data_IF_049726702228
#
_entry.id   IF_049726702228
#
_cell.length_a   1.000
_cell.length_b   1.000
_cell.length_c   1.000
_cell.angle_alpha   90.00
_cell.angle_beta   90.00
_cell.angle_gamma   90.00
#
_symmetry.space_group_name_H-M   'P 1'
#
loop_
_entity.id
_entity.type
_entity.pdbx_description
1 polymer ?
#
# COMPACT_ATOMS: atom_id res chain seq x y z
N UNK A 1 0.40 -32.24 -36.88
CA UNK A 1 -0.09 -30.74 -36.86
C UNK A 1 -1.58 -31.28 -36.91
N UNK A 2 -2.00 -30.41 -35.84
CA UNK A 2 -3.84 -30.72 -35.58
C UNK A 2 -3.79 -28.57 -35.70
N UNK A 3 -4.54 -28.39 -36.49
CA UNK A 3 -5.00 -26.58 -36.85
C UNK A 3 -6.33 -26.37 -35.76
N UNK A 4 -6.00 -25.93 -34.35
CA UNK A 4 -7.03 -24.60 -33.72
C UNK A 4 -7.63 -23.92 -34.64
N UNK A 5 -9.30 -23.76 -34.09
CA UNK A 5 -10.04 -23.07 -34.55
C UNK A 5 -10.16 -21.47 -34.86
N UNK A 6 -10.03 -20.52 -35.73
CA UNK A 6 -10.44 -19.86 -35.27
C UNK A 6 -11.12 -18.90 -34.98
N UNK A 7 -11.23 -17.99 -33.66
CA UNK A 7 -12.46 -17.46 -33.24
C UNK A 7 -12.56 -16.17 -33.63
N UNK A 8 -13.61 -15.89 -34.41
CA UNK A 8 -13.92 -14.63 -34.86
C UNK A 8 -14.90 -14.18 -34.06
N UNK A 9 -14.32 -13.00 -33.22
CA UNK A 9 -14.75 -12.19 -32.14
C UNK A 9 -16.19 -11.12 -32.87
N UNK A 10 -16.99 -11.48 -32.14
CA UNK A 10 -18.45 -10.23 -32.63
C UNK A 10 -18.37 -8.85 -32.34
N UNK A 11 -18.69 -8.54 -34.03
CA UNK A 11 -18.21 -7.15 -34.12
C UNK A 11 -19.65 -6.50 -33.05
N UNK A 12 -19.22 -5.88 -32.07
CA UNK A 12 -20.26 -5.03 -31.00
C UNK A 12 -20.76 -3.39 -31.99
N UNK A 13 -21.80 -3.72 -32.35
CA UNK A 13 -22.88 -2.49 -33.10
C UNK A 13 -21.75 -1.09 -32.83
N UNK A 14 -21.63 -0.14 -33.08
CA UNK A 14 -21.12 1.58 -33.40
C UNK A 14 -22.61 2.07 -33.23
N UNK A 15 -22.62 1.87 -32.03
CA UNK A 15 -23.84 2.80 -31.31
C UNK A 15 -23.26 4.26 -31.05
N UNK A 16 -23.77 5.17 -31.86
CA UNK A 16 -22.94 6.80 -31.43
C UNK A 16 -23.51 7.22 -30.44
N UNK A 17 -22.81 6.98 -28.81
CA UNK A 17 -23.13 7.56 -28.03
C UNK A 17 -22.49 8.65 -27.77
N UNK A 18 -23.07 9.59 -28.35
CA UNK A 18 -23.25 11.17 -27.76
C UNK A 18 -22.49 11.53 -26.65
N UNK A 19 -21.34 11.63 -27.05
CA UNK A 19 -20.64 12.51 -25.94
C UNK A 19 -20.90 13.75 -25.03
N UNK A 20 -21.67 12.82 -23.93
CA UNK A 20 -22.01 14.11 -23.13
C UNK A 20 -20.65 14.39 -22.04
N UNK A 21 -19.97 15.71 -22.06
CA UNK A 21 -18.86 15.87 -21.19
C UNK A 21 -18.67 15.73 -19.61
N UNK A 22 -17.99 14.48 -20.01
CA UNK A 22 -17.54 13.66 -18.43
C UNK A 22 -17.52 14.61 -17.31
N UNK A 23 -18.92 14.13 -16.64
CA UNK A 23 -18.97 14.72 -15.64
C UNK A 23 -18.16 14.31 -14.24
N UNK A 24 -16.65 15.20 -13.95
CA UNK A 24 -16.24 15.33 -13.02
C UNK A 24 -16.36 14.14 -11.77
N UNK A 25 -15.88 13.02 -11.74
CA UNK A 25 -16.65 11.85 -10.78
C UNK A 25 -15.78 12.42 -9.24
N UNK A 26 -16.57 12.98 -8.97
CA UNK A 26 -16.39 13.80 -7.17
C UNK A 26 -15.45 12.25 -6.42
N UNK A 27 -14.24 12.35 -6.78
CA UNK A 27 -13.28 10.83 -5.99
C UNK A 27 -13.27 10.66 -4.57
N UNK A 28 -13.96 12.40 -4.03
CA UNK A 28 -13.57 12.23 -2.25
C UNK A 28 -15.31 12.28 -1.66
N UNK A 29 -15.92 11.36 -1.20
CA UNK A 29 -17.04 11.24 -0.32
C UNK A 29 -16.69 12.29 0.79
N UNK A 30 -15.34 12.72 0.96
CA UNK A 30 -15.37 13.52 2.56
C UNK A 30 -15.12 14.81 2.02
N UNK A 31 -15.79 15.92 3.08
CA UNK A 31 -15.66 17.00 3.31
C UNK A 31 -13.69 17.23 2.89
N UNK A 32 -13.65 18.36 1.81
CA UNK A 32 -12.29 18.92 1.68
C UNK A 32 -11.84 19.58 2.71
N UNK A 33 -10.71 19.13 3.02
CA UNK A 33 -10.06 20.22 4.65
C UNK A 33 -9.27 21.05 3.75
N UNK A 34 -10.10 21.90 4.75
CA UNK A 34 -9.08 23.74 4.56
C UNK A 34 -8.23 23.84 5.12
N UNK A 35 -7.74 23.23 6.25
CA UNK A 35 -6.71 23.20 6.87
C UNK A 35 -6.40 21.95 7.72
N UNK A 36 -4.96 21.13 7.42
CA UNK A 36 -4.52 20.07 8.55
C UNK A 36 -3.46 20.34 9.29
N UNK A 37 -3.36 21.41 10.57
CA UNK A 37 -2.35 21.63 11.09
C UNK A 37 -1.05 20.42 11.37
N UNK A 38 -1.43 19.47 10.95
CA UNK A 38 -0.30 18.20 10.97
C UNK A 38 0.61 17.90 9.43
N UNK A 39 0.15 19.11 8.42
CA UNK A 39 0.21 18.67 7.11
C UNK A 39 0.74 20.58 6.79
N UNK A 40 1.78 20.81 7.97
CA UNK A 40 2.79 22.33 7.95
C UNK A 40 3.97 21.73 7.09
N UNK A 41 4.15 22.38 5.96
CA UNK A 41 5.58 22.12 5.24
C UNK A 41 5.96 21.15 4.33
N UNK A 42 4.98 20.41 3.88
CA UNK A 42 5.12 19.63 2.41
C UNK A 42 5.24 19.77 1.33
N UNK A 43 5.54 20.77 0.88
CA UNK A 43 5.76 21.40 -0.77
C UNK A 43 4.57 21.52 -1.16
N UNK A 44 4.58 21.94 -2.30
CA UNK A 44 3.31 21.50 -3.38
C UNK A 44 2.13 20.74 -3.12
N UNK A 45 1.07 21.36 -2.42
CA UNK A 45 -0.37 20.92 -2.26
C UNK A 45 -0.85 20.33 -3.59
N UNK A 46 -1.01 19.29 -3.77
CA UNK A 46 -1.87 18.36 -4.87
C UNK A 46 -3.26 18.43 -4.46
N UNK A 47 -4.17 19.11 -5.03
CA UNK A 47 -5.32 19.20 -4.88
C UNK A 47 -6.37 17.84 -5.47
N UNK A 48 -6.17 18.17 -6.81
CA UNK A 48 -7.01 17.26 -8.17
C UNK A 48 -6.01 17.13 -9.16
N UNK A 49 -4.70 17.71 -9.47
CA UNK A 49 -3.54 17.12 -10.10
C UNK A 49 -4.32 15.60 -11.00
N UNK A 50 -4.67 14.70 -9.83
CA UNK A 50 -5.03 13.41 -10.24
C UNK A 50 -6.14 12.63 -10.50
N UNK A 51 -7.20 14.18 -10.17
CA UNK A 51 -9.02 13.40 -10.09
C UNK A 51 -9.26 13.66 -11.03
N UNK A 52 -8.43 13.57 -12.62
CA UNK A 52 -9.15 13.22 -13.81
C UNK A 52 -8.21 11.53 -14.52
N UNK A 53 -8.81 10.57 -14.34
CA UNK A 53 -8.05 9.08 -14.58
C UNK A 53 -7.87 9.85 -16.26
N UNK A 54 -6.51 9.93 -16.47
CA UNK A 54 -5.92 9.66 -18.22
C UNK A 54 -6.28 8.33 -18.69
N UNK A 55 -6.00 8.57 -19.71
CA UNK A 55 -6.13 7.53 -20.66
C UNK A 55 -4.81 6.69 -21.10
N UNK A 56 -3.97 7.66 -20.78
CA UNK A 56 -2.56 6.85 -20.13
C UNK A 56 -1.27 7.39 -19.41
N UNK A 57 -0.60 6.37 -18.76
CA UNK A 57 0.26 6.42 -17.81
C UNK A 57 1.76 5.88 -17.68
N UNK A 58 2.83 6.67 -17.37
CA UNK A 58 3.77 6.37 -17.54
C UNK A 58 4.44 5.04 -17.12
N UNK A 59 5.03 4.07 -17.46
CA UNK A 59 4.97 2.64 -16.70
C UNK A 59 6.13 3.36 -15.97
N UNK A 60 6.29 2.47 -14.57
CA UNK A 60 7.36 2.86 -14.13
C UNK A 60 8.52 2.23 -14.26
N UNK A 61 10.17 2.45 -14.36
CA UNK A 61 11.06 1.90 -14.79
C UNK A 61 11.48 0.76 -13.90
N UNK A 62 11.44 0.05 -12.68
CA UNK A 62 11.14 -0.61 -11.55
C UNK A 62 10.09 -1.87 -11.57
N UNK A 63 10.24 -2.75 -11.56
CA UNK A 63 8.76 -3.43 -11.09
C UNK A 63 7.90 -3.16 -9.76
N UNK A 64 6.49 -3.31 -9.51
CA UNK A 64 6.06 -3.14 -8.31
C UNK A 64 5.84 -4.07 -7.36
N UNK A 65 6.46 -4.00 -6.12
CA UNK A 65 6.02 -5.03 -5.25
C UNK A 65 4.69 -4.41 -5.11
N UNK A 66 3.64 -5.82 -4.46
CA UNK A 66 2.46 -5.14 -3.94
C UNK A 66 2.21 -5.84 -2.30
N UNK A 67 2.81 -4.77 -1.24
CA UNK A 67 2.58 -5.38 -0.29
C UNK A 67 1.31 -5.49 0.87
N UNK A 68 0.80 -6.40 1.38
CA UNK A 68 -0.18 -6.29 1.99
C UNK A 68 -0.64 -6.52 3.76
N UNK A 69 -1.01 -5.68 4.32
CA UNK A 69 -1.45 -4.97 5.54
C UNK A 69 -1.55 -6.66 6.37
N UNK A 70 -2.26 -6.56 7.68
CA UNK A 70 -2.68 -7.17 8.57
C UNK A 70 -3.82 -7.76 8.01
N UNK A 71 -4.19 -9.43 8.45
CA UNK A 71 -5.47 -10.12 7.29
C UNK A 71 -5.43 -9.67 5.96
N UNK A 72 -4.21 -9.52 5.12
CA UNK A 72 -4.21 -9.54 4.03
C UNK A 72 -4.02 -10.85 3.47
N UNK A 73 -4.43 -11.26 2.26
CA UNK A 73 -4.18 -12.18 1.76
C UNK A 73 -3.89 -12.26 -0.17
N UNK A 74 -3.51 -13.06 -0.98
CA UNK A 74 -3.03 -13.14 -1.83
C UNK A 74 -4.31 -13.43 -2.82
N UNK A 75 -4.73 -14.43 -2.54
CA UNK A 75 -6.15 -14.86 -3.30
C UNK A 75 -7.36 -15.79 -1.64
N UNK A 76 -8.57 -15.03 -1.61
CA UNK A 76 -9.37 -15.97 -0.57
C UNK A 76 -10.41 -16.71 -1.52
N UNK A 77 -10.41 -17.57 -1.51
CA UNK A 77 -11.50 -18.38 -1.73
C UNK A 77 -12.31 -18.82 -0.84
N UNK A 78 -13.60 -18.16 -0.61
CA UNK A 78 -14.71 -18.14 0.10
C UNK A 78 -15.76 -18.90 -0.03
N UNK A 79 -15.87 -19.74 -1.32
CA UNK A 79 -16.65 -20.75 -1.97
C UNK A 79 -16.11 -21.00 -2.85
N UNK A 80 -16.33 -22.49 -3.18
CA UNK A 80 -15.81 -23.06 -4.48
C UNK A 80 -16.78 -22.75 -6.07
N UNK A 81 -17.99 -22.19 -5.69
CA UNK A 81 -19.09 -21.81 -6.60
C UNK A 81 -18.89 -19.45 -6.88
N UNK A 82 -18.17 -19.14 -5.76
CA UNK A 82 -17.75 -17.57 -5.81
C UNK A 82 -16.23 -17.73 -6.30
N UNK A 83 -16.18 -16.43 -7.50
CA UNK A 83 -14.70 -15.73 -7.91
C UNK A 83 -14.18 -15.60 -6.30
N UNK A 84 -12.77 -16.19 -6.80
CA UNK A 84 -11.47 -15.46 -5.46
C UNK A 84 -11.22 -14.32 -5.23
N UNK A 85 -11.76 -13.84 -4.65
CA UNK A 85 -11.24 -12.49 -4.10
C UNK A 85 -10.00 -12.06 -3.77
N UNK A 86 -9.59 -11.18 -4.49
CA UNK A 86 -8.16 -10.78 -4.61
C UNK A 86 -7.63 -9.76 -3.42
N UNK A 87 -6.97 -9.41 -2.49
CA UNK A 87 -7.05 -8.53 -1.97
C UNK A 87 -5.97 -7.09 -2.57
N UNK A 88 -5.57 -7.23 -3.90
CA UNK A 88 -5.37 -6.30 -4.84
C UNK A 88 -6.57 -6.24 -6.25
N UNK A 89 -7.52 -6.41 -5.34
CA UNK A 89 -8.63 -6.35 -6.65
C UNK A 89 -8.51 -5.47 -7.61
N UNK A 90 -8.51 -5.85 -9.06
CA UNK A 90 -8.47 -5.20 -10.25
C UNK A 90 -7.28 -4.18 -10.07
N UNK A 91 -6.34 -4.35 -9.31
CA UNK A 91 -5.14 -2.85 -9.03
C UNK A 91 -3.68 -3.83 -9.96
N UNK A 92 -3.40 -4.77 -9.54
CA UNK A 92 -2.66 -5.91 -10.54
C UNK A 92 -2.89 -5.51 -12.05
N UNK A 93 -4.13 -6.24 -12.34
CA UNK A 93 -4.87 -5.92 -13.79
C UNK A 93 -4.16 -4.87 -14.24
N UNK A 94 -4.82 -4.29 -13.85
CA UNK A 94 -4.53 -2.47 -14.55
C UNK A 94 -3.17 -1.92 -14.51
N UNK A 95 -2.61 -2.45 -13.65
CA UNK A 95 -0.82 -2.10 -13.42
C UNK A 95 0.02 -2.68 -14.65
N UNK A 96 -0.55 -4.14 -14.72
CA UNK A 96 0.20 -5.48 -16.17
C UNK A 96 -0.85 -4.55 -16.91
N UNK A 97 -1.72 -4.19 -17.26
CA UNK A 97 -2.31 -3.42 -18.52
C UNK A 97 -1.66 -2.21 -18.98
N UNK A 98 -0.85 -1.80 -17.58
CA UNK A 98 -0.25 -0.40 -18.29
C UNK A 98 1.24 -1.00 -18.32
N UNK A 99 1.68 -2.40 -19.03
CA UNK A 99 3.05 -2.55 -18.69
C UNK A 99 4.06 -2.72 -17.63
N UNK A 100 2.94 -2.15 -16.62
CA UNK A 100 4.33 -2.39 -15.24
C UNK A 100 4.27 -3.85 -15.10
N UNK A 101 5.53 -4.66 -14.54
CA UNK A 101 6.07 -5.81 -14.06
C UNK A 101 5.56 -5.65 -12.82
N UNK A 102 4.48 -6.93 -11.86
CA UNK A 102 3.64 -6.29 -11.34
C UNK A 102 3.89 -7.97 -9.92
N UNK A 103 4.64 -8.18 -8.70
CA UNK A 103 4.64 -8.87 -7.91
C UNK A 103 4.20 -8.70 -6.81
N UNK A 104 3.25 -9.68 -6.07
CA UNK A 104 2.59 -10.12 -5.41
C UNK A 104 3.19 -10.63 -3.65
N UNK A 105 3.29 -9.52 -3.12
CA UNK A 105 4.01 -10.27 -1.94
C UNK A 105 2.87 -11.39 -0.69
N UNK A 106 3.46 -12.20 -0.55
CA UNK A 106 2.46 -13.12 0.34
C UNK A 106 2.97 -13.02 1.95
N UNK A 107 2.97 -12.48 3.17
CA UNK A 107 3.20 -12.52 4.19
C UNK A 107 2.27 -13.17 5.71
N UNK A 108 2.95 -13.51 6.48
CA UNK A 108 1.70 -14.34 7.51
C UNK A 108 0.46 -13.01 8.06
N UNK A 109 -0.95 -13.57 7.55
CA UNK A 109 -1.84 -12.47 8.39
C UNK A 109 -1.95 -11.73 9.31
N UNK A 110 -1.55 -12.93 10.43
CA UNK A 110 -0.98 -12.35 12.06
C UNK A 110 0.14 -11.99 12.59
N UNK A 111 1.20 -12.33 12.10
CA UNK A 111 2.63 -12.52 12.20
C UNK A 111 3.32 -11.28 13.15
N UNK A 112 4.15 -11.08 13.35
CA UNK A 112 4.64 -10.14 14.11
C UNK A 112 5.59 -9.41 13.02
N UNK A 113 5.79 -8.08 13.45
CA UNK A 113 6.74 -6.73 12.46
C UNK A 113 7.48 -8.05 11.59
N UNK A 114 8.47 -8.11 12.33
CA UNK A 114 9.87 -8.90 12.34
C UNK A 114 9.80 -10.21 11.47
N UNK A 115 8.56 -11.53 11.53
CA UNK A 115 8.25 -11.99 11.05
C UNK A 115 7.82 -11.26 9.44
N UNK A 116 6.76 -10.81 9.48
CA UNK A 116 6.00 -10.80 8.09
C UNK A 116 7.45 -10.35 7.08
N UNK A 117 8.41 -8.85 7.71
CA UNK A 117 9.38 -8.79 7.26
C UNK A 117 10.53 -9.54 6.68
N UNK A 118 11.21 -10.20 7.71
CA UNK A 118 11.55 -11.62 6.86
C UNK A 118 10.66 -12.42 5.34
N UNK A 119 9.87 -12.68 5.72
CA UNK A 119 8.74 -13.74 4.60
C UNK A 119 8.46 -12.20 3.39
N UNK A 120 8.28 -11.15 3.58
CA UNK A 120 8.14 -10.01 2.86
C UNK A 120 9.55 -9.91 1.72
N UNK A 121 10.79 -10.02 2.17
CA UNK A 121 12.16 -10.27 1.89
C UNK A 121 12.65 -11.57 1.03
N UNK A 122 12.11 -12.29 1.66
CA UNK A 122 12.66 -13.87 1.11
C UNK A 122 11.04 -14.11 -0.50
N UNK A 123 10.32 -13.54 -0.29
CA UNK A 123 9.38 -13.31 -1.39
C UNK A 123 9.55 -12.82 -2.58
N UNK A 124 10.01 -11.60 -2.30
CA UNK A 124 10.66 -10.15 -3.56
C UNK A 124 11.74 -11.40 -4.30
N UNK A 125 12.91 -11.54 -2.86
CA UNK A 125 14.03 -12.09 -3.46
C UNK A 125 13.40 -13.33 -4.34
N UNK A 126 12.76 -14.61 -4.07
CA UNK A 126 12.22 -15.40 -4.73
C UNK A 126 11.56 -15.03 -6.28
N UNK A 127 10.87 -14.39 -6.28
CA UNK A 127 10.06 -13.57 -6.97
C UNK A 127 10.84 -12.97 -8.01
N UNK A 128 11.66 -12.06 -8.14
CA UNK A 128 12.46 -11.37 -8.48
C UNK A 128 14.06 -12.35 -9.44
N UNK A 129 14.56 -13.50 -8.79
CA UNK A 129 14.81 -14.09 -9.16
C UNK A 129 14.09 -15.10 -10.06
N UNK A 130 12.96 -15.43 -10.16
CA UNK A 130 12.09 -16.36 -10.91
C UNK A 130 11.74 -15.33 -12.02
N UNK A 131 11.71 -14.19 -12.02
CA UNK A 131 11.41 -13.36 -13.36
C UNK A 131 12.63 -13.20 -13.95
N UNK A 132 13.93 -13.56 -13.52
CA UNK A 132 14.99 -13.11 -14.06
C UNK A 132 15.38 -11.37 -14.47
N UNK A 133 14.67 -10.65 -13.42
CA UNK A 133 14.92 -9.30 -13.70
C UNK A 133 16.51 -9.05 -13.59
N UNK A 134 16.62 -8.48 -15.27
CA UNK A 134 18.39 -7.85 -15.58
C UNK A 134 18.73 -7.48 -14.26
N UNK A 135 19.91 -7.91 -13.40
CA UNK A 135 20.87 -6.63 -13.10
C UNK A 135 21.44 -5.61 -13.52
N UNK A 136 21.37 -4.42 -12.87
CA UNK A 136 21.73 -3.37 -13.60
C UNK A 136 22.59 -3.18 -14.68
N UNK A 137 22.47 -2.77 -15.86
CA UNK A 137 23.48 -2.71 -16.91
C UNK A 137 24.54 -1.61 -16.32
N UNK A 138 25.53 -1.13 -16.86
CA UNK A 138 26.45 0.26 -16.51
C UNK A 138 25.80 0.96 -18.24
N UNK A 139 26.59 1.97 -18.16
CA UNK A 139 25.95 3.29 -19.61
C UNK A 139 26.45 2.36 -20.75
N UNK A 140 27.49 1.36 -20.62
CA UNK A 140 27.79 0.51 -21.88
C UNK A 140 26.89 -1.10 -22.35
N UNK A 141 26.41 -0.90 -21.50
CA UNK A 141 25.36 -1.99 -21.38
C UNK A 141 25.94 -3.90 -21.00
N UNK A 142 27.38 -3.54 -20.36
CA UNK A 142 27.93 -4.74 -19.24
C UNK A 142 27.18 -5.25 -18.43
N UNK A 143 26.74 -6.15 -18.13
CA UNK A 143 26.45 -7.21 -16.95
C UNK A 143 27.15 -6.12 -15.69
N UNK A 144 26.40 -5.48 -14.78
CA UNK A 144 26.93 -4.93 -13.59
C UNK A 144 26.20 -6.16 -12.55
N UNK A 145 27.38 -6.33 -11.50
CA UNK A 145 26.81 -7.29 -10.07
C UNK A 145 25.84 -6.48 -9.20
N UNK A 146 25.49 -5.34 -9.41
CA UNK A 146 24.24 -4.78 -9.23
C UNK A 146 23.19 -5.32 -9.30
N UNK A 147 22.25 -5.67 -7.67
CA UNK A 147 20.68 -6.07 -7.45
C UNK A 147 19.55 -5.69 -8.24
N UNK A 148 18.81 -5.93 -8.90
CA UNK A 148 18.05 -5.54 -9.23
C UNK A 148 17.56 -4.80 -8.26
N UNK A 149 16.23 -3.55 -8.87
CA UNK A 149 15.60 -2.91 -8.09
C UNK A 149 14.14 -2.67 -8.02
N UNK A 150 13.53 -2.41 -7.31
CA UNK A 150 12.01 -2.85 -7.13
C UNK A 150 11.45 -1.38 -6.53
N UNK A 151 10.10 -1.22 -6.46
CA UNK A 151 9.46 0.17 -5.82
C UNK A 151 8.03 -1.00 -5.07
N UNK A 152 8.26 -0.41 -4.05
CA UNK A 152 7.39 -1.35 -3.07
C UNK A 152 5.73 0.18 -2.35
N UNK A 153 4.83 -1.08 -3.11
CA UNK A 153 3.27 -0.41 -2.97
C UNK A 153 2.87 -1.09 -1.30
N UNK A 154 2.76 -0.27 -0.47
CA UNK A 154 2.26 -1.12 0.86
C UNK A 154 1.28 -0.70 1.50
N UNK A 155 0.20 -1.59 2.10
CA UNK A 155 -1.13 -0.88 2.76
C UNK A 155 -0.81 -1.34 3.91
N UNK A 156 -1.60 -0.26 4.92
CA UNK A 156 -1.53 -0.77 6.59
C UNK A 156 -0.29 -1.29 6.74
N UNK A 157 -0.72 -2.68 7.53
CA UNK A 157 0.45 -2.63 8.65
C UNK A 157 1.50 -3.33 7.91
N UNK A 158 1.74 -3.59 5.94
CA UNK A 158 2.53 -3.77 4.84
C UNK A 158 3.86 -2.51 4.95
N UNK A 159 3.20 -1.43 5.28
CA UNK A 159 4.25 -0.48 5.41
C UNK A 159 5.30 -0.46 6.45
N UNK A 160 4.64 -0.95 7.58
CA UNK A 160 5.56 -1.11 8.66
C UNK A 160 6.88 -2.34 8.51
N UNK A 161 6.34 -3.84 8.02
CA UNK A 161 6.66 -4.79 7.40
C UNK A 161 8.13 -4.04 6.50
N UNK A 162 7.47 -3.26 5.66
CA UNK A 162 8.55 -2.90 4.30
C UNK A 162 9.79 -1.90 5.10
N UNK A 163 9.04 -0.88 6.01
CA UNK A 163 10.21 -0.40 6.56
C UNK A 163 11.31 -0.95 7.72
N UNK A 164 10.64 -1.88 8.06
CA UNK A 164 11.20 -3.21 8.91
C UNK A 164 12.60 -3.68 8.11
N UNK A 165 11.98 -4.26 6.96
CA UNK A 165 12.74 -5.04 6.04
C UNK A 165 14.08 -4.11 5.54
N UNK A 166 13.52 -2.93 4.80
CA UNK A 166 14.72 -1.73 4.37
C UNK A 166 15.72 -1.30 5.42
N UNK A 167 15.06 -1.27 7.10
CA UNK A 167 16.15 -0.33 7.87
C UNK A 167 16.69 -1.71 8.39
N UNK A 168 16.28 -2.95 8.99
CA UNK A 168 17.15 -4.01 9.90
C UNK A 168 17.50 -4.63 9.33
N UNK A 169 16.86 -5.51 8.29
CA UNK A 169 16.98 -6.67 7.52
C UNK A 169 17.95 -6.82 6.55
N UNK A 170 17.90 -5.63 5.53
CA UNK A 170 18.78 -4.91 4.32
C UNK A 170 18.87 -6.29 3.45
N UNK A 171 18.15 -6.57 3.11
CA UNK A 171 18.38 -7.76 2.13
C UNK A 171 19.61 -7.71 0.74
N UNK A 172 20.72 -8.33 0.86
CA UNK A 172 21.30 -7.46 -0.08
C UNK A 172 21.53 -8.28 -1.74
N UNK A 173 20.63 -8.96 -1.98
CA UNK A 173 19.93 -9.57 -3.23
C UNK A 173 18.93 -8.56 -3.94
N UNK A 174 18.73 -7.60 -3.46
CA UNK A 174 17.55 -6.65 -3.94
C UNK A 174 17.88 -5.42 -3.34
N UNK A 175 17.20 -4.19 -4.27
CA UNK A 175 17.61 -3.01 -3.54
C UNK A 175 16.15 -2.31 -4.44
N UNK A 176 15.58 -1.61 -2.88
CA UNK A 176 14.60 -0.51 -3.22
C UNK A 176 14.76 0.72 -3.46
N UNK A 177 14.24 1.05 -4.67
CA UNK A 177 14.01 2.23 -5.21
C UNK A 177 13.06 3.22 -4.82
N UNK A 178 12.08 2.81 -4.11
CA UNK A 178 11.02 3.62 -3.65
C UNK A 178 9.86 2.75 -2.43
N UNK A 179 9.11 2.88 -1.21
CA UNK A 179 8.67 2.77 -0.35
C UNK A 179 7.48 3.80 -0.76
N UNK A 180 6.46 3.30 -1.18
CA UNK A 180 4.80 4.09 -1.11
C UNK A 180 4.35 3.35 -0.19
N UNK A 181 3.67 4.24 0.88
CA UNK A 181 2.82 3.48 2.20
C UNK A 181 1.56 4.29 1.77
N UNK A 182 0.55 3.43 1.85
CA UNK A 182 -1.13 3.59 1.90
C UNK A 182 -1.93 2.96 3.50
N UNK A 183 -2.30 4.45 3.81
CA UNK A 183 -3.10 3.80 4.86
C UNK A 183 -2.29 3.08 6.47
N UNK A 184 -1.04 3.40 6.59
CA UNK A 184 -0.01 2.65 7.31
C UNK A 184 -0.29 3.04 9.06
N UNK A 185 -0.54 2.88 9.72
CA UNK A 185 -0.40 3.39 11.04
C UNK A 185 1.52 3.66 11.68
N UNK A 186 1.75 4.56 10.81
CA UNK A 186 3.28 4.73 11.50
C UNK A 186 3.20 5.35 12.56
N UNK A 187 2.49 5.70 13.43
CA UNK A 187 2.78 6.04 14.88
C UNK A 187 2.10 5.01 15.64
N UNK A 188 1.32 4.19 15.17
CA UNK A 188 0.23 3.15 15.41
C UNK A 188 -1.20 3.44 15.81
N UNK A 189 -1.64 3.07 16.31
CA UNK A 189 -3.44 3.69 15.99
C UNK A 189 -4.09 3.19 18.02
N UNK A 190 -4.81 4.44 18.32
CA UNK A 190 -5.25 4.37 19.19
C UNK A 190 -6.63 3.16 19.52
N UNK A 191 -7.22 2.82 18.31
CA UNK A 191 -7.79 1.63 18.47
C UNK A 191 -6.79 0.50 19.11
N UNK A 192 -5.69 0.33 18.36
CA UNK A 192 -4.84 -1.11 19.07
C UNK A 192 -4.48 -0.58 20.94
N UNK A 193 -4.32 0.47 21.17
CA UNK A 193 -4.68 1.09 22.31
C UNK A 193 -5.66 0.50 22.78
N UNK A 194 -6.44 1.16 22.79
CA UNK A 194 -8.22 0.66 23.39
C UNK A 194 -8.08 -0.56 23.31
N UNK A 195 -7.86 -1.46 22.08
CA UNK A 195 -8.22 -3.31 22.22
C UNK A 195 -6.83 -3.71 23.73
N UNK A 196 -5.24 -2.76 23.58
CA UNK A 196 -4.76 -3.66 24.42
C UNK A 196 -5.05 -3.07 26.26
N UNK A 197 -5.67 -1.86 26.51
CA UNK A 197 -6.23 -1.26 27.30
C UNK A 197 -7.60 -2.15 28.06
N UNK A 198 -8.46 -2.66 27.02
CA UNK A 198 -9.49 -3.47 27.35
C UNK A 198 -9.23 -4.69 26.95
N UNK A 199 -8.16 -5.69 26.92
CA UNK A 199 -7.75 -6.57 26.94
C UNK A 199 -7.52 -7.14 28.31
N UNK A 200 -8.12 -6.57 28.87
CA UNK A 200 -7.71 -6.85 31.03
C UNK A 200 -9.46 -7.32 31.53
N UNK A 201 -10.20 -6.92 30.40
CA UNK A 201 -11.52 -7.27 31.16
C UNK A 201 -12.22 -7.71 29.57
N UNK A 202 -14.05 -8.06 30.22
CA UNK A 202 -14.32 -8.82 28.94
C UNK A 202 -14.74 -7.79 27.76
N UNK A 203 -14.68 -8.19 26.91
CA UNK A 203 -14.76 -7.60 25.17
C UNK A 203 -15.87 -8.01 24.92
N UNK A 204 -17.00 -7.50 24.77
CA UNK A 204 -18.26 -7.66 24.22
C UNK A 204 -18.03 -6.90 23.05
N UNK A 205 -17.34 -7.43 22.35
CA UNK A 205 -17.29 -6.89 20.71
C UNK A 205 -17.55 -8.12 19.48
N UNK A 206 -18.88 -8.89 19.70
CA UNK A 206 -19.30 -10.11 19.00
C UNK A 206 -18.56 -9.57 17.29
N UNK A 207 -19.15 -8.37 16.78
CA UNK A 207 -18.91 -8.60 15.43
C UNK A 207 -17.64 -8.45 14.88
N UNK A 208 -16.83 -7.73 15.60
CA UNK A 208 -15.37 -7.47 15.42
C UNK A 208 -14.49 -8.45 15.76
N UNK A 209 -15.00 -9.10 17.19
CA UNK A 209 -13.86 -10.68 17.53
C UNK A 209 -14.37 -11.44 16.58
N UNK A 210 -15.93 -11.84 15.71
CA UNK A 210 -16.27 -12.33 14.88
C UNK A 210 -14.96 -12.56 13.26
N UNK A 211 -14.92 -11.35 13.13
CA UNK A 211 -14.03 -10.71 11.74
C UNK A 211 -12.56 -11.79 12.72
N UNK A 212 -11.44 -10.97 13.70
CA UNK A 212 -10.82 -11.37 14.17
C UNK A 212 -10.07 -13.08 14.36
N UNK A 213 -11.15 -13.18 15.09
CA UNK A 213 -11.29 -14.85 15.62
C UNK A 213 -11.81 -15.68 13.57
N UNK A 214 -12.13 -15.06 12.98
CA UNK A 214 -12.34 -15.78 11.99
C UNK A 214 -11.12 -15.85 10.69
N UNK A 215 -10.16 -14.90 11.36
CA UNK A 215 -9.74 -14.46 10.23
C UNK A 215 -7.83 -15.32 11.14
N UNK A 216 -8.28 -15.99 12.23
CA UNK A 216 -7.14 -16.80 13.09
C UNK A 216 -6.01 -15.81 14.18
N UNK A 217 -6.57 -14.48 13.95
CA UNK A 217 -5.58 -13.55 14.88
C UNK A 217 -5.45 -14.19 16.64
N UNK A 218 -4.24 -14.20 16.78
CA UNK A 218 -3.97 -13.63 18.47
C UNK A 218 -3.86 -11.95 18.94
N UNK A 219 -4.33 -12.45 20.08
CA UNK A 219 -4.16 -10.88 20.40
C UNK A 219 -3.08 -9.86 20.86
N UNK A 220 -1.85 -10.60 20.66
CA UNK A 220 -0.78 -10.08 20.41
C UNK A 220 -0.11 -9.58 19.03
N UNK A 221 -0.70 -10.23 18.12
CA UNK A 221 -0.51 -9.12 16.89
C UNK A 221 -0.82 -7.80 16.94
N UNK A 222 -1.77 -7.26 17.97
CA UNK A 222 -2.18 -5.70 18.04
C UNK A 222 -0.75 -4.99 19.04
N UNK A 223 -0.50 -5.46 19.48
CA UNK A 223 0.63 -5.32 20.42
C UNK A 223 1.89 -3.71 19.88
N UNK A 224 2.07 -4.69 18.90
CA UNK A 224 3.02 -3.88 17.70
C UNK A 224 2.42 -2.56 16.86
N UNK A 225 0.80 -2.94 17.15
CA UNK A 225 0.73 -1.53 16.45
C UNK A 225 0.07 -0.31 17.22
N UNK A 226 0.32 -0.59 18.60
CA UNK A 226 -0.28 0.21 19.66
C UNK A 226 0.26 1.74 19.22
N UNK A 227 -0.21 2.63 19.45
CA UNK A 227 0.84 4.02 19.69
C UNK A 227 2.30 3.89 20.35
N UNK A 228 2.29 3.47 21.79
CA UNK A 228 3.62 3.34 22.82
C UNK A 228 4.43 2.30 22.14
N UNK A 229 4.09 1.56 21.40
CA UNK A 229 5.13 0.39 21.09
C UNK A 229 5.90 1.08 19.72
N UNK A 230 4.80 1.61 18.71
CA UNK A 230 5.65 2.64 17.75
C UNK A 230 6.67 3.54 17.70
N UNK A 231 6.04 4.32 19.03
CA UNK A 231 7.02 5.58 19.63
C UNK A 231 8.55 5.21 20.32
N UNK A 232 8.18 4.39 21.51
CA UNK A 232 9.22 4.02 22.02
C UNK A 232 10.27 2.75 21.78
N UNK A 233 9.59 1.35 20.53
CA UNK A 233 10.37 0.86 20.33
C UNK A 233 11.07 0.47 18.82
N UNK A 234 9.73 0.92 17.80
CA UNK A 234 9.79 0.77 16.39
C UNK A 234 10.27 1.75 15.60
N UNK A 235 9.89 3.22 16.04
CA UNK A 235 10.60 4.50 15.28
C UNK A 235 11.60 4.84 15.63
N UNK A 236 12.38 4.88 16.91
CA UNK A 236 13.74 4.26 17.46
C UNK A 236 14.85 4.02 16.33
N UNK A 237 14.08 2.42 16.27
CA UNK A 237 15.11 1.95 15.96
C UNK A 237 15.31 1.66 14.24
N UNK A 238 13.83 1.52 13.80
CA UNK A 238 13.72 1.62 12.16
C UNK A 238 13.74 3.28 11.53
N UNK A 239 14.86 3.68 11.05
CA UNK A 239 15.11 4.40 10.42
C UNK A 239 15.30 4.24 8.42
N UNK A 240 14.64 5.25 8.04
CA UNK A 240 14.49 5.44 6.94
C UNK A 240 16.02 5.95 6.18
N UNK A 241 16.04 4.73 4.98
CA UNK A 241 17.26 4.36 4.43
C UNK A 241 17.68 5.99 3.24
N UNK A 242 18.76 6.35 3.47
CA UNK A 242 18.80 7.84 2.08
C UNK A 242 18.88 7.39 0.79
N UNK A 243 19.11 6.06 0.54
CA UNK A 243 18.71 5.64 -0.66
C UNK A 243 17.56 5.16 -1.70
N UNK A 244 16.40 4.75 -0.55
CA UNK A 244 15.14 5.14 -0.97
C UNK A 244 14.19 6.50 -0.80
N UNK A 245 12.83 6.39 -1.90
CA UNK A 245 12.09 7.51 -1.59
C UNK A 245 11.18 6.80 -1.09
N UNK A 246 10.43 7.23 -0.50
CA UNK A 246 9.53 7.32 0.70
C UNK A 246 8.60 8.70 0.33
N UNK A 247 7.32 7.80 0.43
CA UNK A 247 5.75 8.41 0.28
C UNK A 247 4.91 7.64 0.96
N UNK A 248 3.75 8.60 1.74
CA UNK A 248 3.02 8.06 2.25
C UNK A 248 1.52 8.61 1.89
N UNK A 249 0.55 7.80 1.72
CA UNK A 249 -0.72 8.38 1.26
C UNK A 249 -2.01 7.67 2.64
N UNK A 250 -2.42 8.98 2.84
CA UNK A 250 -3.66 8.84 4.28
C UNK A 250 -5.11 9.07 3.81
N UNK A 251 -5.67 8.66 4.28
CA UNK A 251 -7.60 8.62 3.75
C UNK A 251 -8.38 8.83 5.31
N UNK A 252 -9.52 9.90 4.78
CA UNK A 252 -10.41 10.12 5.98
C UNK A 252 -11.51 9.77 5.37
N UNK A 253 -12.90 9.35 6.69
CA UNK A 253 -14.08 9.26 5.81
C UNK A 253 -14.62 10.56 6.80
N UNK A 254 -16.11 10.69 6.80
CA UNK A 254 -16.79 11.36 7.66
C UNK A 254 -17.25 11.03 8.41
N UNK A 255 -17.97 9.76 8.18
CA UNK A 255 -18.65 9.63 9.31
C UNK A 255 -19.01 7.62 8.67
N UNK A 256 -18.63 6.81 9.43
CA UNK A 256 -19.11 5.01 8.66
C UNK A 256 -20.79 4.99 9.21
N UNK A 257 -21.45 4.28 8.51
CA UNK A 257 -22.91 3.68 8.86
C UNK A 257 -23.29 3.32 10.49
N UNK A 258 -24.07 3.32 11.06
CA UNK A 258 -24.14 3.39 12.26
C UNK A 258 -23.74 1.84 12.52
N UNK A 259 -24.44 1.34 11.83
CA UNK A 259 -24.40 -0.25 11.91
C UNK A 259 -22.53 -1.19 10.88
N UNK A 260 -22.39 -0.16 10.60
CA UNK A 260 -21.53 -0.42 10.21
C UNK A 260 -19.37 -1.00 10.89
N UNK A 261 -18.99 -2.13 10.53
CA UNK A 261 -18.05 -2.92 11.54
C UNK A 261 -17.15 -1.67 11.76
N UNK A 262 -17.05 -0.70 10.72
CA UNK A 262 -15.81 0.46 11.19
C UNK A 262 -16.93 1.60 12.12
N UNK A 263 -17.71 1.43 12.57
CA UNK A 263 -18.17 2.50 13.47
C UNK A 263 -17.91 2.75 14.45
N UNK A 264 -17.32 1.97 15.29
CA UNK A 264 -16.50 1.63 16.15
C UNK A 264 -15.32 2.09 16.58
N UNK A 265 -14.23 1.17 15.36
CA UNK A 265 -12.70 1.84 15.39
C UNK A 265 -13.03 3.32 15.11
N UNK A 266 -13.50 3.38 14.18
CA UNK A 266 -13.78 5.60 13.57
C UNK A 266 -13.69 6.20 15.03
N UNK A 267 -14.85 5.65 16.06
CA UNK A 267 -15.91 6.62 16.92
C UNK A 267 -14.59 6.68 17.62
N UNK A 268 -13.52 5.75 17.88
CA UNK A 268 -12.27 5.64 19.18
C UNK A 268 -10.91 6.04 18.30
N UNK A 269 -10.86 6.26 17.57
CA UNK A 269 -9.57 7.06 16.65
C UNK A 269 -9.99 8.61 16.61
N UNK A 270 -11.08 8.92 16.24
CA UNK A 270 -11.69 9.86 16.14
C UNK A 270 -12.20 11.35 17.54
N UNK A 271 -11.99 10.09 18.56
CA UNK A 271 -12.38 11.13 19.88
C UNK A 271 -10.55 11.55 20.52
N UNK A 272 -9.61 10.57 20.15
CA UNK A 272 -8.27 10.37 20.71
C UNK A 272 -6.92 11.24 19.80
N UNK A 273 -8.02 11.17 18.31
CA UNK A 273 -6.59 11.64 17.14
C UNK A 273 -7.65 12.08 16.09
N UNK A 274 -8.71 12.35 16.15
CA UNK A 274 -9.24 12.88 15.12
C UNK A 274 -9.78 12.20 14.05
N UNK A 275 -9.45 12.90 12.63
CA UNK A 275 -10.05 12.75 11.36
C UNK A 275 -9.03 11.19 11.50
N UNK A 276 -9.84 10.27 10.62
CA UNK A 276 -9.43 9.25 10.44
C UNK A 276 -10.12 8.13 9.15
N UNK A 277 -9.43 6.89 8.43
CA UNK A 277 -10.11 6.69 7.29
C UNK A 277 -10.71 5.25 8.13
N UNK A 278 -11.47 5.30 9.54
CA UNK A 278 -12.48 4.37 9.90
C UNK A 278 -11.64 3.03 10.24
N UNK A 279 -10.49 2.87 9.61
CA UNK A 279 -9.54 1.61 9.76
C UNK A 279 -9.23 1.04 10.86
N UNK A 280 -9.29 0.29 11.89
CA UNK A 280 -8.73 -0.19 13.00
C UNK A 280 -7.26 0.08 13.44
N UNK A 281 -6.32 -0.02 12.57
CA UNK A 281 -5.16 0.07 12.06
C UNK A 281 -4.70 0.87 11.31
N UNK A 282 -5.78 1.28 11.03
CA UNK A 282 -4.96 2.75 9.37
C UNK A 282 -4.62 3.93 10.21
N UNK A 283 -4.18 4.85 9.49
CA UNK A 283 -3.55 5.95 9.66
C UNK A 283 -3.61 7.04 10.85
N UNK A 284 -2.18 6.96 11.05
CA UNK A 284 -1.57 8.13 11.68
C UNK A 284 -0.03 8.91 10.95
N UNK A 285 -0.79 10.19 10.08
CA UNK A 285 0.25 10.65 9.56
C UNK A 285 1.34 10.38 8.52
N UNK A 286 1.56 11.36 7.47
CA UNK A 286 2.73 11.37 6.28
C UNK A 286 3.70 11.08 6.93
N UNK A 287 4.56 10.74 6.04
CA UNK A 287 6.22 10.30 6.16
C UNK A 287 6.82 11.40 5.45
N UNK A 288 7.87 12.05 6.10
CA UNK A 288 8.38 13.16 5.00
C UNK A 288 9.04 12.98 3.98
N UNK A 289 8.24 13.20 2.54
CA UNK A 289 9.02 13.10 1.66
C UNK A 289 9.90 13.88 1.20
N UNK A 290 11.34 13.79 1.40
CA UNK A 290 12.48 14.84 0.92
C UNK A 290 12.46 14.47 -0.57
N UNK A 291 12.07 16.17 -1.73
CA UNK A 291 12.97 15.51 -2.58
C UNK A 291 14.25 16.26 -2.55
N UNK A 292 15.03 15.14 -3.03
CA UNK A 292 16.62 15.69 -3.30
C UNK A 292 16.64 16.30 -4.36
N UNK A 293 16.76 18.01 -4.05
CA UNK A 293 17.17 18.56 -5.11
C UNK A 293 18.30 18.72 -5.84
N UNK A 294 18.12 17.65 -7.14
CA UNK A 294 18.63 18.11 -7.92
C UNK A 294 19.47 19.51 -8.53
N UNK A 295 20.55 19.74 -7.88
CA UNK A 295 21.43 20.93 -8.50
C UNK A 295 21.10 20.89 -10.48
N UNK A 296 20.53 22.59 -10.15
CA UNK A 296 20.33 22.92 -11.59
C UNK A 296 21.38 22.54 -12.92
N UNK A 297 20.79 21.89 -13.88
CA UNK A 297 21.61 21.70 -14.83
C UNK A 297 20.54 22.43 -15.94
N UNK A 298 21.07 23.66 -16.31
CA UNK A 298 20.73 24.55 -17.32
C UNK A 298 19.70 24.21 -18.22
N UNK A 299 19.29 24.72 -19.06
CA UNK A 299 18.18 23.95 -19.75
C UNK A 299 18.76 23.90 -21.13
N UNK A 300 18.56 22.64 -21.67
CA UNK A 300 18.10 22.59 -22.94
C UNK A 300 17.51 21.08 -23.42
N UNK A 301 15.91 22.29 -24.26
CA UNK A 301 15.12 21.37 -24.69
C UNK A 301 15.86 20.55 -26.07
N UNK A 302 16.00 18.98 -25.47
CA UNK A 302 16.37 17.97 -26.69
C UNK A 302 15.49 17.21 -26.25
N UNK A 303 14.67 16.86 -27.69
CA UNK A 303 13.76 15.38 -27.23
C UNK A 303 14.43 14.11 -27.65
N UNK A 304 14.28 13.04 -26.09
CA UNK A 304 14.28 11.63 -26.84
C UNK A 304 13.32 11.22 -25.56
#
# INVERSE_FOLDING_TARGET
>A
MKQWPHWRGTRLPRSLLSLQPSTSRVFSTAKPLRHDPRIRDLGRLIHDDYATIRETYATPKYPIVLAHGLFGFSELRVSPLLPTIEYWNGIKQVLTANNCTVITATVPPSGSIEERAAKLAADILAQTTAASLPSAQDADGHATTTPPAVNIIAHSMGGLDARYMISLLRPSGIRIASLVTIATPHRGSSFADYLVERGAGPLHLPRLYGVIRRAGLGTSAFGQLTTRYMREEFNPRVRDDEAVRYFSYGAAIDEPPLLGAFRLPHGVVDKREGENDGLPFGFDQLVESREVDGEGVDGHEEDV
#
